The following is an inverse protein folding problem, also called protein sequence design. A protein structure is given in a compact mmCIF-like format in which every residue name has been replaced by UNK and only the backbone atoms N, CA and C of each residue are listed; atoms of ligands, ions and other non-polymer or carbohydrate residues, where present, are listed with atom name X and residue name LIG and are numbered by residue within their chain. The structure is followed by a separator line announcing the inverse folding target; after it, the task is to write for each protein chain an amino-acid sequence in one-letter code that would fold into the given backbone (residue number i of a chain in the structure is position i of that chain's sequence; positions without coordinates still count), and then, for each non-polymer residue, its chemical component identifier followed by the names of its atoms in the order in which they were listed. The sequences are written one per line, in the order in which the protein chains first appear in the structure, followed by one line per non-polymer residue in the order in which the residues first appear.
data_IF_345896873625
#
_entry.id   IF_345896873625
#
_cell.length_a   1.000
_cell.length_b   1.000
_cell.length_c   1.000
_cell.angle_alpha   90.00
_cell.angle_beta   90.00
_cell.angle_gamma   90.00
#
_symmetry.space_group_name_H-M   'P 1'
#
loop_
_entity.id
_entity.type
_entity.pdbx_description
1 polymer ?
#
# COMPACT_ATOMS: atom_id res chain seq x y z
N UNK A 1 21.36 -31.47 31.04
CA UNK A 1 20.64 -32.78 31.72
C UNK A 1 19.44 -33.22 31.67
N UNK A 2 18.61 -34.21 31.13
CA UNK A 2 17.21 -34.56 31.47
C UNK A 2 17.15 -35.54 32.37
N UNK A 3 16.35 -35.91 32.77
CA UNK A 3 16.28 -37.16 33.73
C UNK A 3 16.86 -37.93 33.49
N UNK A 4 17.10 -38.54 32.64
CA UNK A 4 18.39 -39.80 32.05
C UNK A 4 19.87 -39.37 31.78
N UNK A 5 19.97 -37.93 32.69
CA UNK A 5 21.21 -37.79 32.44
C UNK A 5 21.96 -37.05 31.14
N UNK A 6 20.58 -37.04 29.94
CA UNK A 6 21.55 -37.13 28.57
C UNK A 6 21.47 -35.19 28.37
N UNK A 7 22.16 -34.72 27.61
CA UNK A 7 22.27 -33.28 27.11
C UNK A 7 20.72 -32.85 26.87
N UNK A 8 20.24 -32.01 27.16
CA UNK A 8 19.07 -30.93 26.58
C UNK A 8 19.20 -29.74 25.77
N UNK A 9 20.38 -29.53 25.72
CA UNK A 9 21.02 -28.06 25.12
C UNK A 9 21.87 -27.55 25.92
N UNK A 10 22.53 -26.53 25.36
CA UNK A 10 23.88 -25.90 26.40
C UNK A 10 23.20 -24.25 25.96
N UNK A 11 23.82 -23.44 27.31
CA UNK A 11 23.33 -22.33 27.41
C UNK A 11 22.54 -21.92 28.63
N UNK A 12 21.78 -20.82 28.34
CA UNK A 12 20.23 -20.54 29.22
C UNK A 12 19.22 -20.93 28.75
N UNK A 13 18.39 -21.65 29.21
CA UNK A 13 16.72 -21.86 29.20
C UNK A 13 16.00 -21.01 30.59
N UNK A 14 14.70 -20.29 30.11
CA UNK A 14 13.92 -19.92 30.80
C UNK A 14 12.57 -20.83 31.03
N UNK A 15 12.13 -21.77 30.98
CA UNK A 15 11.23 -23.40 31.45
C UNK A 15 10.14 -22.66 32.27
N UNK A 16 8.70 -22.33 32.05
CA UNK A 16 7.60 -23.18 33.44
C UNK A 16 6.81 -23.03 31.94
N UNK A 17 5.71 -24.59 33.45
CA UNK A 17 4.64 -24.27 32.31
C UNK A 17 3.54 -23.68 33.19
N UNK A 18 3.47 -22.76 33.54
CA UNK A 18 2.56 -21.59 34.13
C UNK A 18 3.17 -20.26 33.27
N UNK A 19 2.90 -18.83 33.74
CA UNK A 19 3.04 -17.64 33.72
C UNK A 19 4.15 -17.53 33.26
N UNK A 20 4.85 -17.13 32.47
CA UNK A 20 6.36 -16.01 32.31
C UNK A 20 6.22 -15.05 32.05
N UNK A 21 6.67 -13.72 33.27
CA UNK A 21 6.82 -12.59 32.63
C UNK A 21 8.52 -12.02 32.36
N UNK A 22 8.71 -11.27 31.16
CA UNK A 22 10.00 -10.77 31.30
C UNK A 22 9.97 -9.21 30.98
N UNK A 23 9.99 -8.35 32.00
CA UNK A 23 9.72 -6.85 32.46
C UNK A 23 10.92 -5.80 32.52
N UNK A 24 11.21 -5.31 31.80
CA UNK A 24 12.11 -3.98 32.34
C UNK A 24 11.71 -2.66 31.65
N UNK A 25 11.91 -2.16 32.49
CA UNK A 25 11.40 -0.45 32.69
C UNK A 25 11.93 0.59 31.60
N UNK A 26 13.17 -0.02 31.94
CA UNK A 26 14.00 0.76 31.06
C UNK A 26 14.04 0.26 29.60
N UNK A 27 13.64 -0.55 29.22
CA UNK A 27 13.49 -1.32 28.51
C UNK A 27 14.28 -2.42 27.88
N UNK A 28 13.80 -3.34 26.93
CA UNK A 28 13.99 -4.81 26.62
C UNK A 28 15.13 -4.66 25.45
N UNK A 29 16.81 -5.62 25.42
CA UNK A 29 17.45 -5.68 24.32
C UNK A 29 17.37 -6.90 24.31
N UNK A 30 17.22 -7.88 23.12
CA UNK A 30 17.23 -9.29 22.76
C UNK A 30 18.16 -9.33 21.56
N UNK A 31 19.70 -9.86 21.85
CA UNK A 31 20.58 -10.19 20.79
C UNK A 31 21.00 -11.42 20.28
N UNK A 32 21.38 -12.02 19.05
CA UNK A 32 21.92 -13.12 18.71
C UNK A 32 23.35 -12.96 18.54
N UNK A 33 23.76 -11.72 18.81
CA UNK A 33 25.53 -10.98 18.36
C UNK A 33 25.92 -11.78 19.94
N UNK A 34 27.24 -12.32 19.71
CA UNK A 34 28.29 -12.98 20.22
C UNK A 34 28.86 -11.92 20.79
N UNK A 35 28.74 -11.84 22.35
CA UNK A 35 29.80 -11.19 23.19
C UNK A 35 30.61 -12.04 24.01
N UNK A 36 32.02 -12.94 23.90
CA UNK A 36 32.69 -13.78 24.07
C UNK A 36 33.27 -13.32 25.59
N UNK A 37 32.92 -14.33 26.46
CA UNK A 37 32.93 -13.78 27.72
C UNK A 37 33.00 -12.69 28.24
N UNK A 38 31.57 -12.14 28.18
CA UNK A 38 31.22 -11.11 28.63
C UNK A 38 31.72 -9.86 28.85
N UNK A 39 32.61 -9.79 28.02
CA UNK A 39 33.49 -8.36 27.09
C UNK A 39 33.50 -7.75 26.80
N UNK A 40 32.74 -6.10 27.45
CA UNK A 40 32.03 -5.19 27.05
C UNK A 40 30.71 -4.70 28.18
N UNK A 41 30.26 -3.90 27.55
CA UNK A 41 28.86 -3.60 28.62
C UNK A 41 27.64 -4.16 28.31
N UNK A 42 26.97 -4.86 29.26
CA UNK A 42 25.43 -5.65 29.17
C UNK A 42 24.81 -4.76 27.60
N UNK A 43 24.78 -3.76 27.30
CA UNK A 43 23.88 -2.77 26.44
C UNK A 43 24.71 -2.78 25.22
N UNK A 44 25.90 -3.70 24.92
CA UNK A 44 26.86 -3.10 23.79
C UNK A 44 25.93 -3.25 22.60
N UNK A 45 25.64 -2.41 21.93
CA UNK A 45 24.21 -2.69 20.46
C UNK A 45 25.49 -2.20 19.16
N UNK A 46 26.40 -1.80 19.30
CA UNK A 46 26.66 -1.47 18.13
C UNK A 46 25.90 -1.94 16.76
N UNK A 47 26.02 -3.16 16.10
CA UNK A 47 25.19 -3.54 15.19
C UNK A 47 23.85 -3.28 14.69
N UNK A 48 22.87 -3.41 16.20
CA UNK A 48 21.74 -3.08 16.37
C UNK A 48 21.13 -1.56 15.84
N UNK A 49 22.63 -0.31 16.57
CA UNK A 49 22.53 0.72 16.39
C UNK A 49 22.74 1.55 14.53
N UNK A 50 23.57 -0.13 14.28
CA UNK A 50 24.10 0.64 12.71
C UNK A 50 22.97 0.19 12.10
N UNK A 51 22.13 -0.48 12.15
CA UNK A 51 20.79 -1.24 11.43
C UNK A 51 19.86 -0.16 11.78
N UNK A 52 19.56 0.87 12.46
CA UNK A 52 18.63 1.48 13.01
C UNK A 52 18.82 2.57 12.20
N UNK A 53 20.26 3.34 12.02
CA UNK A 53 20.51 4.09 11.39
C UNK A 53 20.94 4.31 10.12
N UNK A 54 20.87 2.62 9.42
CA UNK A 54 20.59 2.44 7.98
C UNK A 54 18.71 2.55 7.89
N UNK A 55 18.26 2.20 8.71
CA UNK A 55 16.76 2.49 8.58
C UNK A 55 16.41 4.32 8.17
N UNK A 56 16.90 4.90 9.07
CA UNK A 56 16.31 6.27 8.66
C UNK A 56 17.93 6.92 7.35
N UNK A 57 18.40 6.20 7.13
CA UNK A 57 18.92 6.46 5.42
C UNK A 57 18.13 6.06 4.62
N UNK A 58 17.67 5.18 4.89
CA UNK A 58 16.92 4.50 3.31
C UNK A 58 15.63 5.43 3.64
N UNK A 59 15.07 5.33 4.19
CA UNK A 59 13.82 6.30 4.06
C UNK A 59 13.98 8.15 3.58
N UNK A 60 15.01 8.26 4.92
CA UNK A 60 15.80 9.85 3.83
C UNK A 60 16.04 9.87 2.39
N UNK A 61 16.44 8.54 1.95
CA UNK A 61 16.67 8.94 0.66
C UNK A 61 15.94 8.98 -0.60
N UNK A 62 14.50 8.48 0.13
CA UNK A 62 13.43 8.63 -0.58
C UNK A 62 12.92 9.99 -0.72
N UNK A 63 13.05 10.59 0.03
CA UNK A 63 12.56 12.46 0.47
C UNK A 63 12.73 13.19 -1.01
N UNK A 64 13.74 13.28 -1.37
CA UNK A 64 13.63 13.98 -2.85
C UNK A 64 13.31 13.40 -3.96
N UNK A 65 13.26 11.94 -3.71
CA UNK A 65 12.84 11.05 -4.72
C UNK A 65 11.19 11.43 -5.21
N UNK A 66 10.65 11.40 -3.78
CA UNK A 66 8.99 11.41 -3.39
C UNK A 66 8.56 12.55 -4.05
N UNK A 67 9.54 13.91 -3.54
CA UNK A 67 9.12 15.12 -3.88
C UNK A 67 8.68 15.66 -5.33
N UNK A 68 9.98 14.70 -6.24
CA UNK A 68 10.41 15.00 -7.63
C UNK A 68 9.13 14.32 -8.28
N UNK A 69 8.71 13.39 -7.74
CA UNK A 69 7.78 12.30 -8.76
C UNK A 69 6.42 12.70 -8.15
N UNK A 70 6.41 13.91 -7.15
CA UNK A 70 5.12 14.20 -6.71
C UNK A 70 4.03 13.01 -6.00
N UNK A 71 4.91 12.39 -5.32
CA UNK A 71 4.41 10.88 -4.25
C UNK A 71 4.42 11.77 -3.29
N UNK A 72 4.00 10.95 -2.37
CA UNK A 72 3.73 11.42 -0.37
C UNK A 72 4.46 11.32 -0.11
N UNK A 73 5.43 11.91 0.53
CA UNK A 73 6.54 12.19 1.98
C UNK A 73 6.33 10.77 2.46
N UNK A 74 7.48 10.40 3.15
CA UNK A 74 7.42 9.44 4.21
C UNK A 74 7.52 10.34 5.39
N UNK A 75 6.97 9.50 6.72
CA UNK A 75 7.41 10.73 7.66
C UNK A 75 8.20 9.95 8.35
N UNK A 76 9.35 11.19 8.41
CA UNK A 76 10.70 11.46 8.71
C UNK A 76 11.02 10.87 10.64
N UNK A 77 9.84 11.95 11.19
CA UNK A 77 9.99 12.51 12.28
C UNK A 77 9.73 11.47 13.33
N UNK A 78 8.54 10.97 12.97
CA UNK A 78 8.13 9.61 14.01
C UNK A 78 9.17 8.07 14.01
N UNK A 79 9.76 8.27 12.89
CA UNK A 79 10.82 7.24 12.51
C UNK A 79 12.16 7.79 13.18
N UNK A 80 12.40 8.82 13.19
CA UNK A 80 13.40 9.54 14.01
C UNK A 80 13.62 9.82 15.41
N UNK A 81 12.35 9.85 15.75
CA UNK A 81 11.91 9.35 17.49
C UNK A 81 11.86 8.29 17.78
N UNK A 82 11.56 7.35 16.87
CA UNK A 82 11.49 6.10 17.27
C UNK A 82 13.18 5.63 17.40
N UNK A 83 14.06 5.69 16.48
CA UNK A 83 15.41 5.00 16.71
C UNK A 83 16.25 6.05 17.91
N UNK A 84 15.61 7.26 18.15
CA UNK A 84 16.33 7.93 19.15
C UNK A 84 16.35 7.07 20.79
N UNK A 85 14.88 6.97 20.46
CA UNK A 85 14.39 5.76 21.61
C UNK A 85 14.94 4.36 21.77
N UNK A 86 15.10 3.84 20.60
CA UNK A 86 15.84 3.02 20.64
C UNK A 86 17.32 2.38 20.61
N UNK A 87 18.28 3.35 20.11
CA UNK A 87 19.70 3.59 20.00
C UNK A 87 19.53 3.59 21.75
N UNK A 88 20.86 2.45 22.14
CA UNK A 88 21.02 2.09 23.65
C UNK A 88 20.06 2.25 24.38
N UNK A 89 18.53 2.12 23.65
CA UNK A 89 17.71 1.16 24.86
C UNK A 89 17.23 2.55 25.62
N UNK A 90 17.44 4.43 25.23
CA UNK A 90 17.36 5.17 26.00
C UNK A 90 15.81 5.64 26.50
N UNK A 91 15.21 4.70 26.46
CA UNK A 91 13.74 4.72 26.70
C UNK A 91 13.08 2.85 27.20
N UNK A 92 12.17 3.30 27.14
CA UNK A 92 11.21 1.57 27.11
C UNK A 92 11.09 1.01 25.95
N UNK A 93 11.78 0.22 25.53
CA UNK A 93 11.79 -0.13 24.01
C UNK A 93 11.91 -1.95 24.09
N UNK A 94 11.19 -2.33 23.13
CA UNK A 94 12.16 -3.80 22.75
C UNK A 94 12.50 -3.79 21.54
N UNK A 95 13.96 -4.08 21.49
CA UNK A 95 14.85 -3.86 20.50
C UNK A 95 15.64 -5.40 20.20
N UNK A 96 15.14 -5.99 19.05
CA UNK A 96 15.64 -7.40 18.38
C UNK A 96 16.68 -7.12 17.69
N UNK A 97 17.89 -7.91 17.62
CA UNK A 97 18.66 -7.73 16.69
C UNK A 97 19.32 -9.29 16.60
N UNK A 98 19.56 -9.71 15.32
CA UNK A 98 20.23 -10.95 15.16
C UNK A 98 21.17 -10.90 13.43
N UNK A 99 22.57 -11.55 14.01
CA UNK A 99 23.35 -11.41 12.59
C UNK A 99 22.75 -12.13 11.44
N UNK A 100 21.60 -13.33 11.52
CA UNK A 100 21.53 -14.15 10.59
C UNK A 100 20.20 -14.15 10.30
N UNK A 101 19.38 -13.15 11.13
CA UNK A 101 17.83 -13.16 10.99
C UNK A 101 17.01 -13.09 11.74
N UNK A 102 16.15 -12.68 11.86
CA UNK A 102 14.71 -12.67 12.95
C UNK A 102 13.59 -13.52 12.17
N UNK A 103 12.79 -14.59 12.67
CA UNK A 103 11.66 -15.15 12.64
C UNK A 103 10.98 -14.88 13.18
N UNK A 104 9.37 -14.52 12.34
CA UNK A 104 7.94 -14.52 13.76
C UNK A 104 7.36 -15.87 12.70
N UNK A 105 6.72 -16.38 13.41
CA UNK A 105 5.90 -17.32 12.73
C UNK A 105 5.00 -17.96 13.90
N UNK A 106 3.83 -18.73 13.41
CA UNK A 106 2.70 -19.10 14.18
C UNK A 106 2.02 -19.98 13.21
N UNK A 107 1.09 -21.12 13.77
CA UNK A 107 -0.13 -21.53 12.98
C UNK A 107 -1.03 -20.82 13.17
N UNK A 108 -1.36 -19.98 13.64
CA UNK A 108 -2.39 -18.85 14.10
C UNK A 108 -2.38 -17.10 13.45
N UNK A 109 -2.92 -16.51 13.81
CA UNK A 109 -2.71 -14.95 13.70
C UNK A 109 -1.78 -14.30 14.09
N UNK A 110 -0.67 -13.73 13.02
CA UNK A 110 -0.10 -12.19 13.85
C UNK A 110 -0.92 -11.15 13.64
N UNK A 111 -0.63 -10.49 14.72
CA UNK A 111 -1.11 -9.16 14.75
C UNK A 111 0.31 -8.11 14.76
N UNK A 112 0.39 -6.89 13.88
CA UNK A 112 1.50 -6.12 14.29
C UNK A 112 0.78 -4.84 13.76
N UNK A 113 0.40 -4.12 15.05
CA UNK A 113 -0.64 -2.83 15.49
C UNK A 113 0.77 -1.79 15.61
N UNK A 114 0.94 -0.20 15.53
CA UNK A 114 1.38 0.82 16.01
C UNK A 114 0.16 1.99 15.96
N UNK A 115 0.62 2.79 16.93
CA UNK A 115 -0.32 3.96 17.19
C UNK A 115 0.40 5.15 16.65
N UNK A 116 1.08 5.35 16.42
CA UNK A 116 2.02 5.74 15.41
C UNK A 116 2.50 5.87 13.93
N UNK A 117 3.62 5.02 13.80
CA UNK A 117 3.97 4.27 12.42
C UNK A 117 5.00 2.80 12.42
N UNK A 118 4.13 2.37 11.67
CA UNK A 118 4.73 1.16 11.51
C UNK A 118 5.51 1.22 10.11
N UNK A 119 7.10 0.91 10.30
CA UNK A 119 7.95 0.81 9.35
C UNK A 119 8.00 -0.54 8.75
N UNK A 120 8.05 -0.73 7.22
CA UNK A 120 8.73 -1.95 7.20
C UNK A 120 9.79 -1.87 6.02
N UNK A 121 10.86 -2.14 6.08
CA UNK A 121 11.98 -1.79 5.13
C UNK A 121 12.98 -3.06 4.73
N UNK A 122 13.77 -3.07 3.25
CA UNK A 122 14.58 -3.75 3.20
C UNK A 122 15.39 -3.15 2.09
N UNK A 123 16.94 -3.13 2.26
CA UNK A 123 18.17 -2.92 1.79
C UNK A 123 18.20 -4.00 0.10
N UNK A 124 17.66 -4.73 0.20
CA UNK A 124 17.15 -5.92 -0.83
C UNK A 124 15.72 -5.81 -1.27
N UNK A 125 15.16 -6.92 -1.42
CA UNK A 125 13.19 -7.01 -1.39
C UNK A 125 12.54 -6.75 -0.55
N UNK A 126 11.37 -6.89 -0.99
CA UNK A 126 10.49 -7.04 0.03
C UNK A 126 9.10 -7.57 -0.64
N UNK A 127 8.52 -8.44 0.25
CA UNK A 127 7.98 -10.10 -0.50
C UNK A 127 6.97 -9.84 0.30
N UNK A 128 5.76 -9.72 -0.30
CA UNK A 128 4.59 -9.92 0.18
C UNK A 128 3.26 -11.09 -1.03
N UNK A 129 3.01 -12.20 0.59
CA UNK A 129 2.14 -13.12 0.30
C UNK A 129 0.94 -13.07 0.77
N UNK A 130 -0.09 -14.08 -0.10
CA UNK A 130 -1.04 -14.62 0.85
C UNK A 130 -1.91 -15.45 -0.21
N UNK A 131 -1.78 -16.45 0.32
CA UNK A 131 -2.79 -17.43 -0.64
C UNK A 131 -4.13 -17.37 -0.70
N UNK A 132 -4.66 -16.29 -0.20
CA UNK A 132 -6.11 -15.76 -0.50
C UNK A 132 -6.21 -14.56 -0.86
N UNK A 133 -6.41 -13.67 0.01
CA UNK A 133 -6.52 -12.36 -0.28
C UNK A 133 -5.37 -11.19 0.26
N UNK A 134 -4.90 -10.29 -0.82
CA UNK A 134 -4.27 -8.97 0.35
C UNK A 134 -5.26 -8.15 0.23
N UNK A 135 -5.30 -7.19 0.93
CA UNK A 135 -5.84 -5.91 1.65
C UNK A 135 -5.20 -4.88 1.54
N UNK A 136 -5.59 -3.99 0.84
CA UNK A 136 -4.84 -3.21 1.46
C UNK A 136 -5.85 -1.62 1.43
N UNK A 137 -5.90 -0.80 3.29
CA UNK A 137 -6.64 0.18 3.08
C UNK A 137 -5.71 1.41 4.05
N UNK A 138 -6.46 2.64 3.39
CA UNK A 138 -5.51 3.69 3.68
C UNK A 138 -7.29 4.76 3.93
N UNK A 139 -7.12 4.92 5.39
CA UNK A 139 -8.37 6.53 4.99
C UNK A 139 -8.07 7.71 4.61
N UNK A 140 -6.51 8.04 4.00
CA UNK A 140 -6.19 8.97 3.16
C UNK A 140 -5.86 8.91 2.17
N UNK A 141 -5.04 8.50 1.59
CA UNK A 141 -4.50 7.64 0.49
C UNK A 141 -2.95 6.80 0.23
N UNK A 142 -3.53 5.77 -0.89
CA UNK A 142 -2.29 4.75 -1.26
C UNK A 142 -1.72 5.40 -2.08
N UNK A 143 -0.41 5.09 -2.18
CA UNK A 143 0.89 5.74 -3.16
C UNK A 143 1.89 5.00 -3.56
N UNK A 144 2.37 4.48 -4.79
CA UNK A 144 3.03 3.82 -5.41
C UNK A 144 4.19 4.22 -5.90
N UNK A 145 5.42 3.84 -5.96
CA UNK A 145 6.80 4.62 -6.44
C UNK A 145 7.87 3.64 -6.70
N UNK A 146 8.18 3.49 -7.74
CA UNK A 146 9.23 2.88 -8.79
C UNK A 146 10.52 3.73 -9.45
N UNK A 147 11.34 3.46 -8.82
CA UNK A 147 12.16 4.39 -9.38
C UNK A 147 13.25 4.25 -10.65
N UNK A 148 13.24 3.23 -10.79
CA UNK A 148 14.05 2.88 -12.23
C UNK A 148 12.96 1.31 -12.74
N UNK A 149 12.68 0.27 -12.28
CA UNK A 149 12.36 -0.16 -12.95
C UNK A 149 10.48 -0.33 -13.52
N UNK A 150 9.45 0.19 -13.16
CA UNK A 150 8.41 1.03 -13.05
C UNK A 150 7.42 -0.25 -12.33
N UNK A 151 6.35 0.25 -12.53
CA UNK A 151 5.18 -0.32 -12.02
C UNK A 151 4.49 -1.25 -12.94
N UNK A 152 4.50 -2.52 -12.40
CA UNK A 152 3.69 -4.04 -13.29
C UNK A 152 2.51 -3.88 -12.61
N UNK A 153 1.31 -4.15 -13.14
CA UNK A 153 -0.58 -4.68 -12.91
C UNK A 153 -0.62 -5.64 -13.58
N UNK A 154 -0.64 -7.24 -12.91
CA UNK A 154 -1.36 -8.16 -13.50
C UNK A 154 -2.31 -8.56 -12.85
N UNK A 155 -3.33 -9.41 -13.53
CA UNK A 155 -4.80 -10.17 -12.97
C UNK A 155 -4.06 -11.06 -14.01
N UNK A 156 -4.17 -12.80 -13.31
CA UNK A 156 -3.81 -13.48 -13.97
C UNK A 156 -5.13 -14.18 -14.61
N UNK A 157 -6.17 -14.06 -14.04
CA UNK A 157 -7.21 -14.40 -13.68
C UNK A 157 -8.32 -13.47 -13.55
N UNK A 158 -9.56 -13.11 -13.95
CA UNK A 158 -10.26 -12.28 -13.63
C UNK A 158 -10.10 -11.09 -14.08
N UNK A 159 -10.97 -9.65 -13.78
CA UNK A 159 -10.98 -8.64 -14.25
C UNK A 159 -9.59 -7.53 -13.18
N UNK A 160 -9.43 -6.53 -14.04
CA UNK A 160 -8.40 -5.46 -13.49
C UNK A 160 -9.31 -4.23 -13.21
N UNK A 161 -9.67 -3.75 -12.10
CA UNK A 161 -10.33 -2.71 -12.33
C UNK A 161 -9.76 -1.66 -11.54
N UNK A 162 -9.67 -0.39 -12.23
CA UNK A 162 -8.92 0.86 -11.74
C UNK A 162 -10.45 1.89 -11.60
N UNK A 163 -10.79 2.43 -10.76
CA UNK A 163 -11.62 3.16 -10.61
C UNK A 163 -11.42 4.42 -10.03
N UNK A 164 -12.03 5.42 -10.09
CA UNK A 164 -12.39 6.27 -9.61
C UNK A 164 -13.69 7.07 -9.21
N UNK A 165 -14.27 7.64 -7.99
CA UNK A 165 -15.67 7.45 -7.89
C UNK A 165 -15.93 9.04 -7.69
N UNK A 166 -15.12 9.32 -6.98
CA UNK A 166 -15.49 10.84 -6.22
C UNK A 166 -14.70 11.76 -7.01
N UNK A 167 -13.25 11.64 -7.60
CA UNK A 167 -12.44 12.54 -8.40
C UNK A 167 -11.93 11.76 -9.70
N UNK A 168 -11.11 12.77 -10.48
CA UNK A 168 -10.14 12.09 -11.81
C UNK A 168 -9.69 10.79 -11.61
N UNK A 169 -9.90 10.04 -12.48
CA UNK A 169 -8.85 9.24 -12.99
C UNK A 169 -8.13 9.71 -14.40
N UNK A 170 -6.92 9.54 -13.88
CA UNK A 170 -5.43 9.84 -14.89
C UNK A 170 -4.57 9.77 -15.07
N UNK A 171 -4.05 8.89 -16.34
CA UNK A 171 -3.08 7.82 -16.68
C UNK A 171 -2.02 9.46 -17.57
N UNK A 172 -0.95 9.27 -17.76
CA UNK A 172 -0.04 10.41 -18.47
C UNK A 172 1.69 9.16 -18.48
N UNK A 173 1.54 9.07 -20.08
CA UNK A 173 2.98 8.95 -20.23
C UNK A 173 3.84 9.79 -20.91
N UNK A 174 5.36 9.97 -20.81
CA UNK A 174 6.34 10.59 -21.95
C UNK A 174 6.00 9.76 -22.63
N UNK A 175 6.34 8.82 -23.17
CA UNK A 175 6.02 8.11 -24.72
C UNK A 175 4.57 7.55 -24.97
N UNK A 176 4.41 6.57 -25.51
CA UNK A 176 3.47 5.85 -25.82
C UNK A 176 2.60 5.89 -24.66
N UNK A 177 1.17 5.58 -24.99
CA UNK A 177 -0.27 5.06 -24.12
C UNK A 177 -0.41 3.89 -25.26
N UNK A 178 -1.00 2.84 -24.81
CA UNK A 178 -1.74 1.29 -25.52
C UNK A 178 -2.43 0.82 -25.31
N UNK A 179 -3.59 1.25 -25.00
CA UNK A 179 -4.97 0.66 -25.00
C UNK A 179 -5.60 -1.08 -26.22
N UNK A 180 -5.43 -2.14 -25.71
CA UNK A 180 -5.84 -3.32 -26.50
C UNK A 180 -6.31 -3.94 -25.94
N UNK A 181 -7.46 -4.06 -26.94
CA UNK A 181 -8.34 -5.66 -26.95
C UNK A 181 -8.12 -6.68 -27.70
N UNK A 182 -7.43 -7.75 -27.28
CA UNK A 182 -7.08 -8.85 -28.13
C UNK A 182 -8.36 -9.38 -29.04
N UNK A 183 -9.13 -9.95 -28.21
CA UNK A 183 -10.41 -10.69 -28.76
C UNK A 183 -11.88 -9.95 -28.45
N UNK A 184 -11.89 -8.88 -27.37
CA UNK A 184 -12.94 -8.07 -27.06
C UNK A 184 -13.00 -6.79 -27.72
N UNK A 185 -13.71 -5.42 -26.82
CA UNK A 185 -14.58 -4.75 -27.24
C UNK A 185 -13.80 -3.67 -26.76
N UNK A 186 -13.21 -2.17 -27.16
CA UNK A 186 -12.59 -1.30 -26.91
C UNK A 186 -14.07 -0.31 -26.64
N UNK A 187 -14.40 0.19 -25.39
CA UNK A 187 -15.20 0.74 -25.35
C UNK A 187 -15.50 2.39 -24.39
N UNK A 188 -15.48 3.78 -24.67
CA UNK A 188 -15.10 4.53 -24.54
C UNK A 188 -16.65 5.17 -24.36
N UNK A 189 -17.37 5.26 -22.95
CA UNK A 189 -18.66 6.04 -22.90
C UNK A 189 -18.22 7.12 -21.45
N UNK A 190 -18.93 8.44 -22.17
CA UNK A 190 -19.15 9.65 -21.21
C UNK A 190 -19.79 10.49 -21.21
N UNK A 191 -20.57 10.80 -20.29
CA UNK A 191 -21.20 11.86 -20.17
C UNK A 191 -21.45 13.16 -20.33
N UNK A 192 -20.15 13.40 -20.25
CA UNK A 192 -20.24 14.92 -20.65
C UNK A 192 -19.20 15.39 -22.02
N UNK A 193 -19.29 13.97 -22.74
CA UNK A 193 -18.10 14.45 -24.43
C UNK A 193 -17.36 13.69 -24.02
N UNK A 194 -16.49 13.49 -25.12
CA UNK A 194 -15.27 12.86 -25.63
C UNK A 194 -14.43 13.53 -26.26
N UNK A 195 -13.07 13.57 -26.06
CA UNK A 195 -12.03 14.42 -27.43
C UNK A 195 -10.91 13.48 -27.38
N UNK A 196 -11.01 13.21 -28.52
CA UNK A 196 -9.80 12.82 -29.27
C UNK A 196 -8.96 13.64 -30.21
N UNK A 197 -7.80 13.88 -29.64
CA UNK A 197 -7.02 15.28 -29.79
C UNK A 197 -5.73 14.99 -30.41
N UNK A 198 -4.84 14.94 -31.75
CA UNK A 198 -3.54 15.21 -32.14
C UNK A 198 -3.27 16.18 -33.16
N UNK A 199 -2.17 16.78 -32.70
CA UNK A 199 -1.42 18.08 -33.57
C UNK A 199 -2.11 19.44 -34.01
N UNK A 200 -3.13 19.48 -33.24
CA UNK A 200 -4.02 20.42 -33.74
C UNK A 200 -5.73 19.93 -34.61
N UNK A 201 -5.43 18.71 -34.98
CA UNK A 201 -6.70 17.87 -35.68
C UNK A 201 -7.34 17.03 -34.04
N UNK A 202 -8.60 16.91 -34.31
CA UNK A 202 -9.48 16.54 -33.54
C UNK A 202 -11.16 15.60 -33.29
N UNK A 203 -11.10 14.68 -32.46
CA UNK A 203 -13.21 14.48 -33.03
C UNK A 203 -13.11 14.42 -31.84
N UNK A 204 -14.42 15.46 -31.74
CA UNK A 204 -14.79 15.66 -30.24
C UNK A 204 -16.34 15.08 -30.17
N UNK A 205 -17.15 14.37 -29.55
CA UNK A 205 -18.74 14.24 -29.24
C UNK A 205 -18.90 14.88 -28.21
N UNK A 206 -20.23 15.99 -28.12
CA UNK A 206 -20.72 16.87 -27.31
C UNK A 206 -21.56 15.86 -26.28
N UNK A 207 -22.34 16.93 -25.22
CA UNK A 207 -23.02 15.97 -24.20
C UNK A 207 -24.52 16.42 -25.28
N UNK A 208 -24.50 17.03 -26.20
CA UNK A 208 -25.70 17.17 -27.19
C UNK A 208 -26.05 15.99 -28.25
N UNK A 209 -25.11 15.46 -28.35
CA UNK A 209 -24.98 14.25 -29.52
C UNK A 209 -24.06 14.62 -30.60
N UNK A 210 -23.43 15.64 -30.82
CA UNK A 210 -22.79 16.74 -31.72
C UNK A 210 -21.45 15.80 -32.06
N UNK A 211 -21.47 15.51 -33.11
CA UNK A 211 -19.82 14.71 -34.05
C UNK A 211 -19.32 16.11 -34.30
N UNK A 212 -18.09 16.94 -33.73
CA UNK A 212 -17.40 17.75 -34.45
C UNK A 212 -15.62 16.94 -35.05
N UNK A 213 -15.51 16.78 -36.35
CA UNK A 213 -14.50 16.19 -37.01
C UNK A 213 -13.73 17.25 -37.68
N UNK A 214 -12.75 17.82 -37.21
CA UNK A 214 -12.17 18.98 -37.31
C UNK A 214 -10.64 19.18 -37.63
N UNK A 215 -9.74 19.84 -38.06
CA UNK A 215 -8.33 19.83 -38.30
C UNK A 215 -7.43 21.03 -39.60
N UNK A 216 -6.64 21.50 -39.09
CA UNK A 216 -6.31 22.50 -39.89
C UNK A 216 -5.27 21.77 -41.29
N UNK A 217 -5.27 20.49 -41.58
CA UNK A 217 -5.06 19.90 -42.73
C UNK A 217 -6.17 19.14 -43.76
N UNK A 218 -5.52 18.57 -44.23
CA UNK A 218 -6.64 17.51 -45.19
C UNK A 218 -7.22 16.61 -44.46
N UNK A 219 -8.86 17.40 -44.68
CA UNK A 219 -9.47 15.93 -44.36
C UNK A 219 -9.97 14.58 -45.41
N UNK A 220 -9.22 13.63 -45.19
CA UNK A 220 -9.07 12.44 -46.39
C UNK A 220 -10.22 11.52 -45.84
N UNK A 221 -11.30 11.70 -46.50
CA UNK A 221 -12.17 10.49 -46.46
C UNK A 221 -12.64 9.77 -47.77
N UNK A 222 -12.42 8.04 -47.27
CA UNK A 222 -11.87 7.61 -48.95
C UNK A 222 -12.89 6.42 -48.32
N UNK A 223 -13.89 6.22 -49.63
CA UNK A 223 -14.96 4.54 -49.12
C UNK A 223 -16.26 4.95 -49.99
N UNK A 224 -17.38 3.88 -49.54
CA UNK A 224 -18.30 4.13 -49.71
C UNK A 224 -19.54 4.96 -48.62
N UNK A 225 -20.52 6.01 -48.97
CA UNK A 225 -20.95 6.63 -47.84
C UNK A 225 -22.42 6.63 -48.26
N UNK A 226 -23.19 6.04 -47.16
CA UNK A 226 -24.43 6.17 -47.12
C UNK A 226 -24.83 6.99 -46.08
N UNK A 227 -25.38 7.99 -46.35
CA UNK A 227 -25.53 9.27 -45.81
C UNK A 227 -27.46 9.17 -44.98
N UNK A 228 -27.60 8.61 -44.18
CA UNK A 228 -29.20 8.49 -43.59
C UNK A 228 -29.50 10.26 -42.33
N UNK A 229 -30.87 10.01 -41.85
CA UNK A 229 -31.13 11.06 -40.88
C UNK A 229 -31.01 10.53 -39.77
N UNK A 230 -30.46 11.73 -38.56
CA UNK A 230 -30.42 11.49 -37.33
C UNK A 230 -30.50 10.26 -36.64
N UNK A 231 -30.13 9.85 -35.39
CA UNK A 231 -30.57 8.28 -34.42
C UNK A 231 -29.64 8.49 -33.55
N UNK A 232 -29.78 7.96 -32.43
CA UNK A 232 -29.64 7.72 -31.31
C UNK A 232 -29.79 6.40 -30.51
N UNK A 233 -28.58 6.37 -29.60
CA UNK A 233 -28.44 5.24 -28.50
C UNK A 233 -28.66 5.59 -27.33
N UNK A 234 -28.59 4.95 -26.36
CA UNK A 234 -28.56 5.43 -25.15
C UNK A 234 -27.79 3.92 -24.49
N UNK A 235 -26.48 4.65 -23.60
CA UNK A 235 -25.17 4.15 -23.33
C UNK A 235 -25.53 4.08 -21.80
N UNK A 236 -25.63 3.16 -21.32
CA UNK A 236 -25.73 3.14 -19.72
C UNK A 236 -24.56 3.07 -19.11
N UNK A 237 -24.47 4.13 -18.02
CA UNK A 237 -23.04 4.65 -17.32
C UNK A 237 -23.53 3.84 -15.76
N UNK A 238 -21.93 3.04 -15.00
CA UNK A 238 -22.37 2.83 -14.15
C UNK A 238 -22.17 3.63 -12.66
N UNK A 239 -23.61 3.21 -11.87
CA UNK A 239 -23.64 4.07 -10.90
C UNK A 239 -22.38 3.88 -9.89
N UNK A 240 -22.21 5.21 -9.97
CA UNK A 240 -20.68 5.24 -8.80
C UNK A 240 -21.12 5.25 -7.00
N UNK A 241 -20.46 4.71 -6.03
CA UNK A 241 -21.13 4.77 -4.82
C UNK A 241 -20.33 6.12 -4.23
N UNK A 242 -21.21 7.19 -4.05
CA UNK A 242 -21.28 8.52 -3.75
C UNK A 242 -20.79 7.79 -2.20
N UNK A 243 -19.66 8.88 -1.80
CA UNK A 243 -19.36 8.56 -0.04
C UNK A 243 -20.25 8.70 1.12
N UNK A 244 -20.51 7.22 1.48
CA UNK A 244 -21.03 6.97 2.66
C UNK A 244 -21.87 8.59 3.00
N UNK A 245 -23.26 8.38 2.75
CA UNK A 245 -23.73 9.68 2.96
C UNK A 245 -24.18 9.63 4.50
N UNK A 246 -23.70 10.96 5.05
CA UNK A 246 -23.20 10.70 6.59
C UNK A 246 -24.46 10.98 7.34
N UNK A 247 -25.60 11.87 7.06
CA UNK A 247 -27.00 11.56 7.17
C UNK A 247 -27.86 10.23 7.35
N UNK A 248 -27.25 9.19 6.23
CA UNK A 248 -28.20 7.55 5.86
C UNK A 248 -27.25 6.63 6.91
N UNK A 249 -25.70 7.04 7.20
CA UNK A 249 -25.47 6.24 8.46
C UNK A 249 -25.67 7.03 9.69
N UNK A 250 -26.32 8.11 9.83
CA UNK A 250 -27.05 8.56 11.67
C UNK A 250 -28.04 7.92 11.49
N UNK A 251 -29.13 8.22 10.59
CA UNK A 251 -30.57 7.71 10.03
C UNK A 251 -30.17 6.43 10.34
N UNK A 252 -29.85 5.66 10.16
CA UNK A 252 -29.26 3.89 10.05
C UNK A 252 -28.94 3.45 11.78
N UNK A 253 -28.05 4.83 12.87
CA UNK A 253 -27.93 4.09 13.65
C UNK A 253 -29.19 4.53 14.62
N UNK A 254 -30.18 5.65 14.45
CA UNK A 254 -30.81 5.88 14.65
C UNK A 254 -32.00 4.74 14.74
N UNK A 255 -32.58 3.94 13.89
CA UNK A 255 -33.20 3.09 13.51
C UNK A 255 -32.94 1.96 14.27
N UNK A 256 -31.20 1.74 14.27
CA UNK A 256 -30.67 0.50 15.17
C UNK A 256 -30.96 0.77 17.05
N UNK A 257 -31.05 1.86 17.08
CA UNK A 257 -31.41 2.20 18.45
C UNK A 257 -32.34 1.96 19.08
N UNK A 258 -33.68 1.69 17.72
CA UNK A 258 -35.05 1.47 17.78
C UNK A 258 -35.11 -0.20 18.61
N UNK A 259 -34.14 -1.08 18.98
CA UNK A 259 -34.08 -2.57 19.12
C UNK A 259 -33.88 -2.77 20.31
N UNK A 260 -34.17 -2.04 21.69
CA UNK A 260 -33.83 -2.66 23.10
C UNK A 260 -34.85 -4.13 22.71
N UNK A 261 -34.04 -5.30 23.25
CA UNK A 261 -34.81 -6.68 23.33
C UNK A 261 -35.17 -6.18 24.94
N UNK A 262 -36.39 -6.84 24.75
CA UNK A 262 -37.49 -6.94 25.79
C UNK A 262 -36.98 -8.16 26.21
N UNK A 263 -35.98 -7.84 27.83
CA UNK A 263 -36.17 -8.83 29.01
C UNK A 263 -37.07 -9.77 28.96
N UNK A 264 -36.99 -11.18 29.15
CA UNK A 264 -37.79 -12.26 29.29
C UNK A 264 -36.97 -12.87 30.42
#
# INVERSE_FOLDING_TARGET
MDGGKQPRGEGFELRTDSYGAIRAGKGIFITADAQMKAQGQQLAMEPATSLLRGAQNLIAGWESVTQTHRNFSPDMDTLKQFVEKADQIKKSVLLMEAPEGIGSVTPESILLHSGNGLYMQSIGEVSIASEQRLAVNASQAISLLSRQEGVRLVSAKGPLNIESHSDILSLTSLQDVTVQSTQGHLQLTAKNGITIGCGGAYIRLTPQGEIEIHGPGLLSLKGQHNLQGPASEDFQLPDLPSSVCKECLKRAQELAQGFVPRDA
#
